data_IF_914291305129
#
_entry.id   IF_914291305129
#
_cell.length_a   1.000
_cell.length_b   1.000
_cell.length_c   1.000
_cell.angle_alpha   90.00
_cell.angle_beta   90.00
_cell.angle_gamma   90.00
#
_symmetry.space_group_name_H-M   'P 1'
#
loop_
_entity.id
_entity.type
_entity.pdbx_description
1 polymer ?
#
# COMPACT_ATOMS: atom_id res chain seq x y z
N UNK A 1 7.52 -7.49 -15.01
CA UNK A 1 8.09 -7.01 -13.73
C UNK A 1 7.41 -5.21 -14.15
N UNK A 2 5.78 -5.33 -13.54
CA UNK A 2 5.34 -4.03 -14.10
C UNK A 2 5.08 -3.30 -13.02
N UNK A 3 6.62 -2.78 -12.90
CA UNK A 3 6.90 -1.68 -11.79
C UNK A 3 5.77 -0.20 -12.06
N UNK A 4 5.18 -0.50 -13.54
CA UNK A 4 4.38 0.46 -13.74
C UNK A 4 2.89 0.89 -12.66
N UNK A 5 2.43 -0.98 -13.32
CA UNK A 5 1.04 -0.82 -11.91
C UNK A 5 1.42 -0.84 -10.77
N UNK A 6 2.42 -0.98 -10.62
CA UNK A 6 3.06 -1.10 -8.75
C UNK A 6 3.12 0.47 -8.48
N UNK A 7 3.52 1.43 -9.13
CA UNK A 7 3.63 2.22 -9.40
C UNK A 7 2.09 3.45 -8.95
N UNK A 8 1.46 3.21 -9.86
CA UNK A 8 -0.41 2.87 -10.17
C UNK A 8 -1.17 2.98 -9.46
N UNK A 9 -0.73 2.08 -8.46
CA UNK A 9 -1.64 1.33 -7.20
C UNK A 9 -0.79 1.96 -6.31
N UNK A 10 0.50 2.41 -5.82
CA UNK A 10 1.00 2.48 -4.67
C UNK A 10 0.59 4.22 -4.76
N UNK A 11 0.19 5.04 -6.17
CA UNK A 11 -0.41 6.49 -6.07
C UNK A 11 -1.66 6.54 -5.56
N UNK A 12 -2.90 5.01 -6.38
CA UNK A 12 -4.29 5.23 -5.99
C UNK A 12 -4.28 5.01 -4.01
N UNK A 13 -3.23 4.22 -3.79
CA UNK A 13 -2.92 4.36 -2.15
C UNK A 13 -3.11 5.48 -1.48
N UNK A 14 -2.31 6.80 -1.78
CA UNK A 14 -1.63 8.08 -1.48
C UNK A 14 -2.89 8.53 -1.29
N UNK A 15 -3.90 8.57 -2.53
CA UNK A 15 -5.11 9.39 -3.04
C UNK A 15 -6.01 9.09 -1.70
N UNK A 16 -6.09 7.87 -1.49
CA UNK A 16 -7.13 7.34 -0.79
C UNK A 16 -6.53 7.89 0.81
N UNK A 17 -5.37 7.91 1.32
CA UNK A 17 -5.13 7.91 2.11
C UNK A 17 -4.39 9.59 3.04
N UNK A 18 -4.13 10.38 1.65
CA UNK A 18 -3.84 11.64 1.81
C UNK A 18 -5.07 12.37 2.70
N UNK A 19 -6.05 12.20 2.87
CA UNK A 19 -7.24 13.27 3.72
C UNK A 19 -6.90 12.59 5.36
N UNK A 20 -6.59 11.11 5.36
CA UNK A 20 -6.08 10.55 6.97
C UNK A 20 -4.75 10.51 7.84
N UNK A 21 -3.90 10.62 6.49
CA UNK A 21 -2.52 10.88 7.06
C UNK A 21 -1.67 12.24 7.42
N UNK A 22 -1.26 12.02 8.65
CA UNK A 22 -0.63 13.60 9.10
C UNK A 22 0.30 13.78 7.89
N UNK A 23 0.76 15.02 7.99
CA UNK A 23 1.94 15.90 7.02
C UNK A 23 3.31 14.85 6.95
N UNK A 24 3.24 14.18 8.18
CA UNK A 24 4.89 13.90 8.37
C UNK A 24 4.78 12.18 7.24
N UNK A 25 3.70 11.77 7.67
CA UNK A 25 3.27 10.53 7.07
C UNK A 25 3.27 10.32 5.56
N UNK A 26 2.57 11.51 5.09
CA UNK A 26 1.85 11.48 3.78
C UNK A 26 4.23 12.26 3.00
N UNK A 27 4.76 13.00 3.92
CA UNK A 27 5.88 13.23 3.12
C UNK A 27 7.19 11.86 3.07
N UNK A 28 6.75 10.75 4.66
CA UNK A 28 7.42 9.75 4.32
C UNK A 28 6.82 8.59 2.95
N UNK A 29 5.52 9.13 3.27
CA UNK A 29 5.38 7.82 1.49
C UNK A 29 5.39 8.72 0.58
N UNK A 30 5.89 9.86 -0.05
CA UNK A 30 6.14 10.38 -1.12
C UNK A 30 7.65 10.55 -1.52
N UNK A 31 8.61 10.54 -0.24
CA UNK A 31 9.57 10.07 -0.13
C UNK A 31 10.14 8.53 -1.01
N UNK A 32 9.31 7.84 0.20
CA UNK A 32 9.36 6.31 -0.48
C UNK A 32 9.06 5.94 -1.92
N UNK A 33 7.86 6.78 -2.03
CA UNK A 33 7.65 6.58 -4.06
C UNK A 33 8.52 7.08 -4.66
N UNK A 34 8.76 8.24 -4.71
CA UNK A 34 10.29 8.94 -4.88
C UNK A 34 11.50 8.42 -5.40
N UNK A 35 11.84 7.50 -4.13
CA UNK A 35 12.97 6.64 -4.35
C UNK A 35 12.59 5.09 -5.21
N UNK A 36 11.44 4.64 -5.96
CA UNK A 36 10.98 4.13 -6.70
C UNK A 36 11.26 2.57 -6.34
N UNK A 37 11.02 2.42 -4.86
CA UNK A 37 10.92 1.63 -3.83
C UNK A 37 9.33 1.33 -3.35
N UNK A 38 9.12 0.88 -4.61
CA UNK A 38 6.91 0.05 -4.84
C UNK A 38 6.97 -0.45 -3.63
N UNK A 39 7.93 -1.54 -3.10
CA UNK A 39 7.23 -2.62 -2.13
C UNK A 39 7.39 -1.71 -0.34
N UNK A 40 8.00 -0.88 -0.34
CA UNK A 40 8.02 -0.27 0.74
C UNK A 40 7.42 0.79 0.43
N UNK A 41 6.78 1.10 -0.40
CA UNK A 41 5.96 2.72 -0.34
C UNK A 41 4.66 1.58 0.12
N UNK A 42 3.98 0.56 -0.99
CA UNK A 42 3.16 -0.09 -0.16
C UNK A 42 2.84 -0.77 0.83
N UNK A 43 4.50 -1.28 1.74
CA UNK A 43 3.90 -1.56 2.82
C UNK A 43 3.59 -0.46 3.42
N UNK A 44 4.32 0.55 3.77
CA UNK A 44 4.55 2.04 4.42
C UNK A 44 2.34 2.37 4.12
N UNK A 45 2.33 2.29 3.21
CA UNK A 45 0.73 2.91 3.15
C UNK A 45 0.13 2.35 3.79
N UNK A 46 0.18 0.66 3.83
CA UNK A 46 -0.69 -0.67 4.31
C UNK A 46 -0.37 -0.42 5.70
N UNK A 47 0.24 0.08 6.20
CA UNK A 47 0.87 0.07 8.33
C UNK A 47 -0.12 1.30 8.17
N UNK A 48 0.20 2.35 7.66
CA UNK A 48 -0.59 3.29 8.27
C UNK A 48 -1.90 3.65 7.71
N UNK A 49 -2.80 2.56 6.76
CA UNK A 49 -4.01 2.44 6.67
C UNK A 49 -4.37 1.66 8.37
N UNK A 50 -3.63 0.67 8.57
CA UNK A 50 -4.04 -0.29 9.66
C UNK A 50 -3.73 0.33 10.83
N UNK A 51 -2.74 1.66 11.25
CA UNK A 51 -2.75 2.81 12.12
C UNK A 51 -3.87 3.40 12.45
N UNK A 52 -4.40 4.03 11.10
CA UNK A 52 -5.23 5.13 11.31
C UNK A 52 -6.72 4.70 11.30
N UNK A 53 -6.88 2.76 10.65
CA UNK A 53 -8.30 2.38 10.73
C UNK A 53 -8.89 2.53 9.36
N UNK A 54 -8.25 3.50 8.30
CA UNK A 54 -9.09 3.75 7.60
C UNK A 54 -9.36 2.90 6.56
N UNK A 55 -10.63 2.52 6.06
CA UNK A 55 -11.21 1.94 5.22
C UNK A 55 -10.91 1.45 4.07
N UNK A 56 -10.36 0.80 3.60
CA UNK A 56 -10.18 0.03 2.33
C UNK A 56 -11.23 -0.01 1.14
N UNK A 57 -11.31 0.36 -0.19
CA UNK A 57 -12.52 -0.03 -0.96
C UNK A 57 -11.60 -2.01 -1.69
N UNK A 58 -12.90 -2.19 -1.87
CA UNK A 58 -12.89 -3.70 -2.10
C UNK A 58 -12.28 -3.62 -3.37
N UNK A 59 -12.35 -3.31 -4.12
CA UNK A 59 -11.66 -3.02 -5.25
C UNK A 59 -10.34 -3.12 -5.41
N UNK A 60 -9.73 -1.46 -4.71
CA UNK A 60 -8.68 -1.44 -4.49
C UNK A 60 -7.82 -2.21 -3.72
N UNK A 61 -8.54 -3.17 -2.68
CA UNK A 61 -8.22 -4.58 -1.96
C UNK A 61 -7.64 -5.70 -3.23
N UNK A 62 -8.46 -6.21 -3.96
CA UNK A 62 -8.55 -6.86 -4.45
C UNK A 62 -7.06 -6.45 -6.14
N UNK A 63 -6.96 -5.39 -6.11
CA UNK A 63 -5.73 -4.93 -7.22
C UNK A 63 -4.62 -5.00 -6.43
N UNK A 64 -4.39 -5.16 -4.93
CA UNK A 64 -3.24 -5.10 -4.14
C UNK A 64 -3.34 -6.67 -3.72
N UNK A 65 -4.28 -7.39 -3.90
CA UNK A 65 -4.13 -8.78 -3.42
C UNK A 65 -3.70 -9.50 -5.20
N UNK A 66 -3.52 -8.97 -6.12
CA UNK A 66 -3.60 -9.63 -7.20
C UNK A 66 -1.77 -8.93 -7.78
N UNK A 67 -1.70 -7.68 -7.48
CA UNK A 67 -0.17 -7.10 -7.38
C UNK A 67 0.80 -7.95 -5.92
N UNK A 68 0.64 -8.28 -5.00
CA UNK A 68 1.08 -8.82 -4.09
C UNK A 68 1.27 -10.50 -4.44
N UNK A 69 0.22 -11.27 -5.23
CA UNK A 69 0.85 -12.61 -5.71
C UNK A 69 1.67 -12.61 -6.84
N UNK A 70 2.18 -11.21 -7.15
CA UNK A 70 3.52 -11.12 -8.11
C UNK A 70 4.26 -11.05 -7.20
N UNK A 71 4.37 -10.86 -5.77
CA UNK A 71 5.48 -10.59 -5.02
C UNK A 71 4.97 -12.33 -3.82
N UNK A 72 4.41 -13.56 -4.62
CA UNK A 72 4.10 -14.33 -3.73
C UNK A 72 5.54 -15.21 -3.64
N UNK A 73 6.59 -15.00 -4.49
CA UNK A 73 8.07 -15.51 -4.57
C UNK A 73 9.11 -14.69 -3.53
N UNK A 74 8.68 -13.59 -3.32
CA UNK A 74 9.13 -13.09 -2.22
C UNK A 74 9.51 -13.19 -0.93
N UNK A 75 10.12 -13.33 -0.03
CA UNK A 75 10.09 -14.15 1.49
C UNK A 75 9.26 -12.79 2.15
N UNK A 76 8.67 -11.66 1.70
CA UNK A 76 7.86 -10.33 2.23
C UNK A 76 6.93 -10.98 1.89
N UNK A 77 6.23 -11.54 1.10
CA UNK A 77 4.40 -11.70 0.89
C UNK A 77 3.72 -11.77 2.46
N UNK A 78 4.49 -12.77 3.00
CA UNK A 78 3.39 -13.63 4.32
C UNK A 78 3.22 -11.81 4.84
N UNK A 79 3.77 -11.40 5.29
CA UNK A 79 3.95 -10.31 6.15
C UNK A 79 3.26 -9.19 5.34
N UNK A 80 3.06 -8.70 4.07
CA UNK A 80 1.98 -7.77 3.36
C UNK A 80 0.84 -8.39 3.56
N UNK A 81 0.00 -9.52 3.08
CA UNK A 81 -0.81 -10.40 3.32
C UNK A 81 -1.57 -10.19 4.75
N UNK A 82 -0.94 -10.57 5.84
CA UNK A 82 -0.78 -9.96 7.13
C UNK A 82 -1.48 -8.26 7.29
N UNK A 83 -0.87 -7.71 6.50
CA UNK A 83 -1.30 -6.46 6.94
C UNK A 83 -2.23 -6.03 6.51
N UNK A 84 -2.43 -6.37 4.64
CA UNK A 84 -3.93 -6.53 4.13
C UNK A 84 -5.45 -6.93 4.45
N UNK A 85 -5.33 -7.68 5.55
CA UNK A 85 -6.17 -8.61 6.09
C UNK A 85 -6.41 -7.52 7.34
N UNK A 86 -5.56 -7.34 8.10
CA UNK A 86 -5.69 -5.84 9.05
C UNK A 86 -6.33 -4.65 8.97
N UNK A 87 -6.26 -4.34 7.39
CA UNK A 87 -6.88 -3.11 7.26
C UNK A 87 -8.21 -3.84 7.07
N UNK A 88 -9.29 -2.67 7.88
CA UNK A 88 -10.75 -2.86 7.78
C UNK A 88 -11.55 -2.47 6.32
N UNK A 89 -12.35 -3.43 6.48
CA UNK A 89 -12.94 -3.21 4.90
C UNK A 89 -13.96 -2.06 4.99
N UNK A 90 -14.63 -1.47 4.05
CA UNK A 90 -15.30 -0.52 3.62
C UNK A 90 -16.66 -0.58 3.65
#
# INVERSE_FOLDING_TARGET
>A
MDTWAEADLAWKLVDVTSPSLSAAESAQLYAVLGAGDSYRAITTVLRALVQHAVPLPADLKAELTDCLSAYQHSVAAPHLDQLLRAVPPV
#
